data_IF_869305132459
#
_entry.id   IF_869305132459
#
_cell.length_a   1.000
_cell.length_b   1.000
_cell.length_c   1.000
_cell.angle_alpha   90.00
_cell.angle_beta   90.00
_cell.angle_gamma   90.00
#
_symmetry.space_group_name_H-M   'P 1'
#
loop_
_entity.id
_entity.type
_entity.pdbx_description
1 polymer ?
#
# COMPACT_ATOMS: atom_id res chain seq x y z
N UNK A 1 -22.47 -2.31 -9.02
CA UNK A 1 -21.22 -1.76 -8.72
C UNK A 1 -20.16 -2.79 -9.41
N UNK A 2 -19.04 -1.86 -10.17
CA UNK A 2 -18.16 -2.45 -10.78
C UNK A 2 -17.34 -2.88 -9.80
N UNK A 3 -16.83 -3.81 -10.03
CA UNK A 3 -15.47 -3.81 -9.10
C UNK A 3 -14.14 -3.25 -9.51
N UNK A 4 -13.42 -2.71 -8.86
CA UNK A 4 -12.15 -2.14 -9.46
C UNK A 4 -11.52 -3.58 -10.30
N UNK A 5 -10.77 -2.55 -11.33
CA UNK A 5 -9.64 -3.36 -12.30
C UNK A 5 -8.42 -3.49 -11.54
N UNK A 6 -7.62 -4.02 -11.57
CA UNK A 6 -6.46 -4.06 -10.80
C UNK A 6 -5.61 -4.51 -12.06
N UNK A 7 -4.31 -3.22 -12.66
CA UNK A 7 -3.44 -3.27 -13.57
C UNK A 7 -2.30 -2.81 -13.31
N UNK A 8 -0.74 -2.95 -13.91
CA UNK A 8 0.80 -2.51 -13.91
C UNK A 8 0.24 -1.03 -13.80
N UNK A 9 0.94 0.19 -13.00
CA UNK A 9 1.15 1.14 -13.30
C UNK A 9 2.07 1.17 -14.90
N UNK A 10 1.52 2.56 -15.27
CA UNK A 10 2.61 2.98 -16.43
C UNK A 10 2.95 4.17 -16.10
N UNK A 11 3.92 5.26 -16.74
CA UNK A 11 4.64 6.49 -16.63
C UNK A 11 3.54 7.45 -16.67
N UNK A 12 2.27 7.00 -17.26
CA UNK A 12 1.34 8.14 -18.08
C UNK A 12 0.60 8.20 -16.51
N UNK A 13 0.41 7.46 -15.58
CA UNK A 13 -0.20 7.27 -14.42
C UNK A 13 0.34 7.87 -13.48
N UNK A 14 1.11 8.39 -13.13
CA UNK A 14 2.05 8.86 -12.00
C UNK A 14 1.33 10.19 -11.47
N UNK A 15 0.99 11.60 -12.66
CA UNK A 15 -0.19 12.30 -11.56
C UNK A 15 -1.24 12.21 -11.14
N UNK A 16 -1.95 10.74 -11.63
CA UNK A 16 -3.43 10.50 -11.39
C UNK A 16 -3.37 9.58 -9.95
N UNK A 17 -1.76 9.04 -10.15
CA UNK A 17 -1.26 8.44 -8.47
C UNK A 17 -0.90 9.33 -7.20
N UNK A 18 -0.38 10.38 -7.47
CA UNK A 18 -0.21 11.52 -6.96
C UNK A 18 -1.17 11.98 -6.29
N UNK A 19 -2.67 12.41 -7.10
CA UNK A 19 -3.72 13.01 -6.40
C UNK A 19 -4.51 11.73 -5.58
N UNK A 20 -4.07 10.40 -5.95
CA UNK A 20 -4.90 10.03 -5.19
C UNK A 20 -4.36 9.73 -3.68
N UNK A 21 -3.09 9.13 -3.80
CA UNK A 21 -2.18 9.40 -2.47
C UNK A 21 -2.40 10.85 -1.42
N UNK A 22 -2.52 11.62 -2.34
CA UNK A 22 -3.11 13.25 -1.45
C UNK A 22 -4.45 13.46 -1.28
N UNK A 23 -5.22 12.70 -1.72
CA UNK A 23 -6.42 12.48 -1.62
C UNK A 23 -6.79 11.51 0.10
N UNK A 24 -5.91 11.12 -0.45
CA UNK A 24 -5.97 9.21 0.64
C UNK A 24 -5.43 9.91 2.32
N UNK A 25 -4.34 10.54 2.17
CA UNK A 25 -4.08 11.19 3.55
C UNK A 25 -4.40 12.48 3.76
N UNK A 26 -5.14 12.98 2.88
CA UNK A 26 -5.81 14.46 3.52
C UNK A 26 -6.74 14.08 4.09
N UNK A 27 -7.65 12.98 4.69
CA UNK A 27 -8.13 12.81 6.05
C UNK A 27 -7.93 12.93 7.32
N UNK A 28 -6.51 12.68 7.18
CA UNK A 28 -5.60 12.90 8.52
C UNK A 28 -5.09 14.22 8.75
N UNK A 29 -5.75 15.12 8.13
CA UNK A 29 -4.77 16.42 7.74
C UNK A 29 -5.02 16.88 8.93
N UNK A 30 -6.16 17.11 10.03
CA UNK A 30 -6.55 17.43 11.35
C UNK A 30 -6.00 16.97 12.65
N UNK A 31 -5.09 15.60 12.47
CA UNK A 31 -4.71 15.07 13.38
C UNK A 31 -3.21 16.28 13.44
N UNK A 32 -3.00 17.01 12.66
CA UNK A 32 -1.18 17.69 12.66
C UNK A 32 -0.48 17.04 13.15
N UNK A 33 -0.33 15.74 12.36
CA UNK A 33 0.75 14.81 12.20
C UNK A 33 1.97 14.63 11.16
N UNK A 34 3.23 14.44 11.60
CA UNK A 34 4.35 14.79 10.72
C UNK A 34 4.20 13.65 9.39
N UNK A 35 3.39 13.54 8.89
CA UNK A 35 3.45 12.32 7.62
C UNK A 35 4.56 12.67 6.66
N UNK A 36 5.15 11.38 6.03
CA UNK A 36 6.17 12.22 4.95
C UNK A 36 4.99 12.57 3.31
N UNK A 37 5.69 13.30 2.66
CA UNK A 37 5.24 13.31 1.46
C UNK A 37 5.02 11.55 0.48
N UNK A 38 3.98 11.38 0.59
CA UNK A 38 3.86 9.85 -0.30
C UNK A 38 4.05 10.09 -1.76
N UNK A 39 3.12 11.57 -2.09
CA UNK A 39 3.00 11.28 -3.74
C UNK A 39 4.44 11.64 -4.19
N UNK A 40 5.58 12.23 -3.76
CA UNK A 40 6.84 12.60 -4.01
C UNK A 40 7.43 11.22 -4.87
N UNK A 41 7.77 11.49 -5.74
CA UNK A 41 8.70 9.90 -6.21
C UNK A 41 8.12 9.02 -7.26
N UNK A 42 6.68 9.40 -6.97
CA UNK A 42 6.02 8.39 -7.90
C UNK A 42 6.28 8.06 -9.46
N UNK A 43 7.03 9.12 -10.13
CA UNK A 43 7.58 8.03 -11.32
C UNK A 43 8.84 7.60 -11.39
N UNK A 44 9.99 7.97 -10.34
CA UNK A 44 10.80 6.76 -10.53
C UNK A 44 10.87 5.46 -9.55
N UNK A 45 9.21 5.69 -8.56
CA UNK A 45 8.66 4.30 -8.44
C UNK A 45 8.05 3.83 -8.84
N UNK A 46 7.67 3.94 -10.22
CA UNK A 46 7.21 2.80 -11.15
C UNK A 46 8.11 2.72 -12.34
N UNK A 47 9.26 3.68 -12.27
CA UNK A 47 10.35 3.12 -12.90
C UNK A 47 10.98 2.23 -12.22
N UNK A 48 11.03 1.98 -10.91
CA UNK A 48 12.35 1.43 -10.18
C UNK A 48 11.71 0.07 -9.48
N UNK A 49 10.27 0.44 -9.15
CA UNK A 49 9.65 -0.74 -8.29
C UNK A 49 8.25 -1.23 -8.55
N UNK A 50 7.80 -2.15 -8.36
CA UNK A 50 6.32 -2.38 -8.69
C UNK A 50 4.93 -1.54 -8.27
N UNK A 51 4.84 -1.19 -9.06
CA UNK A 51 3.54 -0.23 -8.85
C UNK A 51 2.28 -0.40 -9.47
N UNK A 52 1.34 -1.00 -8.58
CA UNK A 52 -0.27 -1.57 -9.11
C UNK A 52 -0.86 -0.21 -8.91
N UNK A 53 -2.28 -0.23 -9.70
CA UNK A 53 -3.28 0.58 -9.45
C UNK A 53 -4.67 -0.14 -9.95
N UNK A 54 -5.60 0.26 -8.88
CA UNK A 54 -6.97 -0.10 -9.01
C UNK A 54 -8.20 0.58 -9.68
N UNK A 55 -8.33 0.89 -11.08
CA UNK A 55 -8.95 1.51 -11.83
C UNK A 55 -10.80 0.83 -11.69
N UNK A 56 -11.62 2.15 -11.85
CA UNK A 56 -13.04 1.76 -11.55
C UNK A 56 -13.24 3.03 -12.28
N UNK A 57 -14.76 2.52 -13.12
CA UNK A 57 -14.88 3.83 -14.13
C UNK A 57 -13.88 4.80 -14.82
N UNK A 58 -13.13 4.59 -14.68
CA UNK A 58 -12.27 5.33 -16.01
C UNK A 58 -11.08 6.06 -14.55
N UNK A 59 -11.29 6.13 -13.47
CA UNK A 59 -10.94 6.52 -12.21
C UNK A 59 -9.52 5.69 -11.54
N UNK A 60 -8.66 6.34 -11.26
CA UNK A 60 -8.35 5.34 -9.94
C UNK A 60 -8.71 5.50 -8.73
N UNK A 61 -8.65 4.31 -8.18
CA UNK A 61 -9.20 4.06 -6.66
C UNK A 61 -8.89 3.63 -5.77
N UNK A 62 -7.41 3.19 -6.12
CA UNK A 62 -6.32 2.30 -5.28
C UNK A 62 -4.76 2.26 -6.10
N UNK A 63 -3.99 2.23 -5.36
CA UNK A 63 -2.42 2.39 -5.50
C UNK A 63 -1.63 1.44 -4.88
N UNK A 64 -0.45 0.40 -5.02
CA UNK A 64 0.60 0.23 -4.02
C UNK A 64 1.84 0.45 -4.73
N UNK A 65 2.62 0.66 -3.90
CA UNK A 65 3.86 0.51 -4.03
C UNK A 65 4.90 -0.66 -3.56
N UNK A 66 5.28 -1.25 -4.58
CA UNK A 66 5.67 -2.41 -3.97
C UNK A 66 7.69 -2.30 -4.11
N UNK A 67 8.51 -2.65 -3.37
CA UNK A 67 9.73 -3.00 -3.43
C UNK A 67 10.40 -4.03 -2.62
N UNK A 68 10.99 -4.40 -3.59
CA UNK A 68 12.00 -5.93 -3.56
C UNK A 68 13.26 -5.47 -2.37
N UNK A 69 13.33 -6.07 -1.14
CA UNK A 69 14.28 -6.28 -0.56
C UNK A 69 14.98 -7.47 -0.40
N UNK A 70 16.56 -8.01 0.57
CA UNK A 70 16.96 -9.06 0.08
C UNK A 70 15.93 -10.49 0.26
N UNK A 71 14.66 -10.42 1.53
CA UNK A 71 14.70 -11.71 1.57
C UNK A 71 13.02 -11.25 1.75
N UNK A 72 12.50 -9.94 1.83
CA UNK A 72 11.19 -9.05 1.65
C UNK A 72 10.55 -8.45 0.73
N UNK A 73 9.52 -8.29 1.12
CA UNK A 73 8.48 -6.80 -0.09
C UNK A 73 8.14 -6.25 0.91
N UNK A 74 8.71 -5.19 0.60
CA UNK A 74 8.62 -4.07 1.33
C UNK A 74 7.21 -3.03 0.50
N UNK A 75 6.33 -3.18 1.09
CA UNK A 75 4.45 -2.35 0.83
C UNK A 75 5.45 -0.55 1.32
N UNK A 76 5.58 -0.09 0.09
CA UNK A 76 6.29 1.47 0.65
C UNK A 76 4.98 2.16 0.57
N UNK A 77 3.79 1.89 -0.02
CA UNK A 77 2.84 2.88 0.33
C UNK A 77 1.59 1.79 -0.46
N UNK A 78 0.42 2.39 0.32
CA UNK A 78 -0.79 1.62 -0.06
C UNK A 78 -2.02 2.96 -0.17
N UNK A 79 -2.48 3.12 -0.94
CA UNK A 79 -3.62 3.91 -0.52
C UNK A 79 -4.84 3.89 -1.38
N UNK A 80 -6.11 4.19 -0.64
CA UNK A 80 -7.30 3.78 -1.62
C UNK A 80 -8.04 5.17 -1.16
N UNK A 81 -8.72 5.16 -2.13
CA UNK A 81 -9.71 6.48 -2.59
C UNK A 81 -10.69 6.51 -1.55
N UNK A 82 -10.65 7.94 -1.01
CA UNK A 82 -12.38 7.86 0.72
C UNK A 82 -13.07 7.28 0.54
N UNK A 83 -13.88 7.60 -1.04
CA UNK A 83 -15.19 7.01 -1.51
C UNK A 83 -14.91 5.82 -1.83
N UNK A 84 -13.88 4.76 -1.52
CA UNK A 84 -13.51 3.39 -2.19
C UNK A 84 -12.92 2.76 -0.74
N UNK A 85 -13.03 3.21 0.90
CA UNK A 85 -12.52 2.89 1.35
C UNK A 85 -14.24 1.74 2.04
N UNK A 86 -13.82 0.83 2.24
CA UNK A 86 -14.65 -0.33 3.41
C UNK A 86 -14.97 -1.41 2.46
N UNK A 87 -14.56 -1.15 1.16
CA UNK A 87 -14.93 -2.42 -0.35
C UNK A 87 -13.88 -3.51 -0.20
N UNK A 88 -13.18 -3.74 0.69
CA UNK A 88 -11.94 -4.83 0.77
C UNK A 88 -10.89 -4.63 -0.51
N UNK A 89 -10.88 -3.09 -0.84
CA UNK A 89 -10.03 -2.46 -2.17
C UNK A 89 -8.37 -3.08 -1.42
N UNK A 90 -8.33 -2.57 0.05
CA UNK A 90 -6.78 -2.66 0.53
C UNK A 90 -6.40 -4.04 0.77
N UNK A 91 -7.37 -4.87 0.74
CA UNK A 91 -6.98 -6.23 1.11
C UNK A 91 -6.27 -6.59 -0.52
N UNK A 92 -6.97 -6.43 -1.11
CA UNK A 92 -6.90 -7.11 -2.97
C UNK A 92 -5.90 -6.71 -3.36
N UNK A 93 -5.39 -5.43 -2.96
CA UNK A 93 -3.82 -4.48 -3.29
C UNK A 93 -2.97 -5.22 -2.30
N UNK A 94 -3.09 -5.64 -0.92
CA UNK A 94 -2.24 -5.73 -0.30
C UNK A 94 -1.94 -7.10 -0.50
N UNK A 95 -2.57 -8.29 -1.60
CA UNK A 95 -2.38 -9.80 -1.95
C UNK A 95 -1.38 -9.56 -3.72
N UNK A 96 -1.57 -8.53 -3.90
CA UNK A 96 -0.44 -8.26 -4.72
C UNK A 96 0.99 -8.28 -3.81
N UNK A 97 0.93 -7.90 -3.13
CA UNK A 97 2.51 -8.17 -1.97
C UNK A 97 2.97 -9.17 -1.62
N UNK A 98 2.06 -10.28 -1.52
CA UNK A 98 2.05 -11.88 -1.27
C UNK A 98 2.71 -12.37 -2.49
N UNK A 99 1.82 -12.36 -3.74
CA UNK A 99 1.81 -13.06 -5.16
C UNK A 99 3.31 -12.28 -5.64
N UNK A 100 3.88 -11.12 -5.29
CA UNK A 100 5.26 -10.65 -5.85
C UNK A 100 6.33 -11.24 -4.85
N UNK A 101 5.96 -11.71 -3.26
CA UNK A 101 6.99 -12.25 -2.76
C UNK A 101 6.90 -13.79 -2.60
N UNK A 102 6.02 -14.56 -3.41
CA UNK A 102 6.02 -15.93 -3.90
C UNK A 102 7.10 -15.67 -5.18
N UNK A 103 6.64 -15.03 -6.30
CA UNK A 103 7.08 -15.33 -7.19
C UNK A 103 8.34 -14.90 -7.29
N UNK A 104 9.08 -14.14 -6.22
CA UNK A 104 10.42 -13.61 -6.22
C UNK A 104 11.17 -14.68 -5.18
N UNK A 105 10.61 -15.37 -4.53
CA UNK A 105 11.21 -16.28 -3.49
C UNK A 105 11.40 -15.18 -1.95
N UNK A 106 10.72 -14.67 -2.19
CA UNK A 106 10.86 -13.74 -0.61
C UNK A 106 9.68 -14.29 0.67
N UNK A 107 10.58 -14.25 1.89
CA UNK A 107 9.80 -14.77 2.92
C UNK A 107 9.18 -13.65 3.67
N UNK A 108 9.24 -13.01 3.52
CA UNK A 108 8.50 -11.88 4.93
C UNK A 108 8.03 -10.43 3.89
N UNK A 109 6.66 -10.19 4.10
CA UNK A 109 6.16 -8.81 3.82
C UNK A 109 6.26 -7.76 5.13
N UNK A 110 6.99 -6.43 4.83
CA UNK A 110 7.42 -5.07 5.42
C UNK A 110 6.91 -4.24 5.38
N UNK A 111 6.31 -3.69 6.12
CA UNK A 111 5.32 -1.82 5.96
C UNK A 111 5.67 -1.10 7.39
N UNK A 112 5.61 0.07 7.14
CA UNK A 112 6.04 0.99 8.27
C UNK A 112 4.37 2.09 8.07
N UNK A 113 4.03 2.29 9.58
CA UNK A 113 2.65 2.91 9.59
C UNK A 113 2.82 4.30 10.64
N UNK A 114 2.07 5.15 10.64
CA UNK A 114 2.26 6.25 11.48
C UNK A 114 1.21 5.96 13.02
N UNK A 115 1.91 6.18 13.96
CA UNK A 115 1.52 5.46 15.53
C UNK A 115 0.11 6.48 15.94
N UNK A 116 0.11 7.87 14.98
CA UNK A 116 -1.28 8.72 14.80
C UNK A 116 -2.33 8.11 14.00
N UNK A 117 -1.93 7.00 13.67
CA UNK A 117 -3.51 6.62 12.74
C UNK A 117 -3.42 5.17 13.25
N UNK A 118 -4.25 4.88 14.61
CA UNK A 118 -4.63 3.68 14.84
C UNK A 118 -5.29 2.79 14.45
N UNK A 119 -5.97 3.51 13.34
CA UNK A 119 -6.89 2.52 12.67
C UNK A 119 -6.25 1.82 11.61
N UNK A 120 -4.96 2.10 11.45
CA UNK A 120 -4.29 1.47 10.03
C UNK A 120 -3.53 0.54 10.95
N UNK A 121 -3.28 0.82 12.27
CA UNK A 121 -2.34 -0.66 12.49
C UNK A 121 -3.27 -1.65 13.32
N UNK A 122 -4.97 -1.45 13.70
CA UNK A 122 -5.62 -1.58 14.21
C UNK A 122 -5.86 -3.00 12.33
N UNK A 123 -6.34 -2.37 11.30
CA UNK A 123 -6.74 -2.84 9.81
C UNK A 123 -5.50 -4.05 9.82
N UNK A 124 -4.41 -3.70 9.90
CA UNK A 124 -3.32 -4.64 9.06
C UNK A 124 -3.03 -5.47 10.39
N UNK A 125 -3.20 -5.02 11.56
CA UNK A 125 -3.53 -6.64 12.32
C UNK A 125 -4.47 -7.50 11.97
N UNK A 126 -5.58 -7.35 11.95
CA UNK A 126 -7.05 -7.61 11.45
C UNK A 126 -6.32 -8.10 10.17
N UNK A 127 -5.79 -8.12 9.10
CA UNK A 127 -5.35 -8.47 8.14
C UNK A 127 -4.00 -9.19 8.08
N UNK A 128 -4.03 -9.69 9.26
CA UNK A 128 -2.24 -10.68 9.77
C UNK A 128 -1.34 -10.35 9.61
N UNK A 129 -1.27 -9.11 9.89
CA UNK A 129 -0.10 -8.46 10.04
C UNK A 129 0.83 -8.30 11.63
N UNK A 130 1.82 -8.62 12.04
CA UNK A 130 2.38 -8.45 13.42
C UNK A 130 3.03 -7.06 13.76
N UNK A 131 2.84 -6.02 14.49
CA UNK A 131 3.86 -4.95 14.90
C UNK A 131 5.14 -5.78 15.80
N UNK A 132 5.88 -5.16 14.74
CA UNK A 132 7.55 -5.77 15.12
C UNK A 132 8.42 -4.43 16.23
N UNK A 133 7.79 -3.38 15.58
CA UNK A 133 8.75 -2.69 16.35
C UNK A 133 8.36 -1.28 16.22
N UNK A 134 9.04 -0.05 16.84
CA UNK A 134 8.57 1.51 16.70
C UNK A 134 10.04 1.76 16.84
N UNK A 135 9.58 3.29 16.11
CA UNK A 135 10.89 4.15 16.34
C UNK A 135 10.37 5.36 15.57
N UNK A 136 10.40 6.30 16.91
CA UNK A 136 9.61 7.52 17.41
C UNK A 136 8.50 7.33 16.95
N UNK A 137 8.06 8.29 15.96
CA UNK A 137 6.47 7.66 15.32
C UNK A 137 5.95 6.31 14.13
N UNK A 138 6.93 5.93 13.82
CA UNK A 138 6.63 5.03 12.93
C UNK A 138 6.62 3.41 14.06
N UNK A 139 5.56 2.55 13.24
CA UNK A 139 5.49 1.65 13.91
C UNK A 139 5.45 0.88 12.29
N UNK A 140 6.22 -0.42 13.21
CA UNK A 140 6.85 -1.34 11.83
C UNK A 140 6.08 -2.65 11.83
N UNK A 141 5.48 -2.99 10.92
CA UNK A 141 4.77 -4.49 11.17
C UNK A 141 5.14 -5.19 10.00
N UNK A 142 5.17 -6.44 10.29
CA UNK A 142 5.49 -7.74 9.34
C UNK A 142 4.47 -8.76 9.05
N UNK A 143 4.53 -9.74 8.00
CA UNK A 143 3.78 -10.35 7.77
C UNK A 143 4.46 -11.43 7.30
N UNK A 144 4.06 -12.82 7.45
CA UNK A 144 4.72 -14.34 6.51
C UNK A 144 4.35 -13.97 5.58
N UNK A 145 4.51 -14.54 4.52
CA UNK A 145 4.05 -14.70 3.22
C UNK A 145 3.20 -15.92 3.16
N UNK A 146 1.94 -15.89 2.44
CA UNK A 146 0.96 -16.71 2.17
C UNK A 146 1.36 -17.52 1.09
N UNK A 147 1.47 -18.77 1.77
CA UNK A 147 1.80 -19.75 0.41
C UNK A 147 0.67 -20.40 0.44
N UNK A 148 0.16 -20.25 -0.80
CA UNK A 148 -0.90 -20.94 -1.36
C UNK A 148 -0.69 -22.56 -1.54
N UNK A 149 -1.62 -23.59 -0.56
CA UNK A 149 -1.34 -24.86 -0.32
C UNK A 149 -2.04 -25.63 -1.76
N UNK A 150 -1.56 -26.45 -2.51
CA UNK A 150 -2.26 -27.07 -3.43
C UNK A 150 -3.31 -27.89 -3.16
#
# INVERSE_FOLDING_TARGET
MSKANLRRADSVDAGAIAKLMDAAYAIYASRNLDLPDVSAGIEADIRDHVVWVAEADEALVGAIVLSLGEDFVQVVNVAVAPESTGTGLCRRLLVLADDLALAEGKATLRLSTHKGIPENIALYAHLGWVESSREGAKVFMTKPVKRQIP
#
